data_IF_575560640698
#
_entry.id   IF_575560640698
#
_cell.length_a   1.000
_cell.length_b   1.000
_cell.length_c   1.000
_cell.angle_alpha   90.00
_cell.angle_beta   90.00
_cell.angle_gamma   90.00
#
_symmetry.space_group_name_H-M   'P 1'
#
loop_
_entity.id
_entity.type
_entity.pdbx_description
1 polymer ?
#
# COMPACT_ATOMS: atom_id res chain seq x y z
N UNK A 1 -14.83 6.95 -9.63
CA UNK A 1 -13.73 5.99 -8.70
C UNK A 1 -13.95 6.84 -7.44
N UNK A 2 -14.28 5.16 -6.52
CA UNK A 2 -14.47 5.19 -5.30
C UNK A 2 -13.24 4.29 -4.36
N UNK A 3 -13.00 4.48 -3.42
CA UNK A 3 -11.95 3.75 -2.00
C UNK A 3 -12.99 2.99 -1.39
N UNK A 4 -12.74 1.45 -1.15
CA UNK A 4 -13.86 1.33 -0.26
C UNK A 4 -12.95 -0.05 0.12
N UNK A 5 -13.55 -0.75 0.95
CA UNK A 5 -12.61 -1.77 1.63
C UNK A 5 -13.22 -3.55 0.42
N UNK A 6 -11.49 -4.20 0.46
CA UNK A 6 -11.44 -4.67 -0.30
C UNK A 6 -12.65 -6.13 0.13
N UNK A 7 -12.77 -7.02 -1.02
CA UNK A 7 -13.56 -7.94 -0.59
C UNK A 7 -13.49 -9.33 -0.76
N UNK A 8 -13.43 -10.46 -0.59
CA UNK A 8 -13.08 -11.58 -0.90
C UNK A 8 -13.69 -11.58 -3.19
N UNK A 9 -14.78 -11.27 -3.20
CA UNK A 9 -14.64 -11.16 -4.82
C UNK A 9 -14.00 -10.00 -5.31
N UNK A 10 -13.40 -9.64 -5.08
CA UNK A 10 -11.76 -8.25 -5.49
C UNK A 10 -10.82 -9.58 -5.98
N UNK A 11 -10.16 -10.93 -4.98
CA UNK A 11 -9.33 -11.11 -5.24
C UNK A 11 -8.90 -11.72 -6.12
N UNK A 12 -9.63 -11.95 -7.45
CA UNK A 12 -8.85 -12.21 -8.79
C UNK A 12 -8.17 -11.05 -9.45
N UNK A 13 -9.19 -9.79 -9.09
CA UNK A 13 -8.56 -8.78 -9.89
C UNK A 13 -7.25 -7.85 -9.06
N UNK A 14 -7.00 -8.29 -7.63
CA UNK A 14 -6.08 -8.10 -7.04
C UNK A 14 -4.85 -8.91 -7.34
N UNK A 15 -5.10 -10.16 -7.71
CA UNK A 15 -4.21 -10.87 -7.88
C UNK A 15 -3.60 -10.54 -9.40
N UNK A 16 -4.35 -10.09 -10.30
CA UNK A 16 -4.11 -9.77 -12.05
C UNK A 16 -3.15 -8.54 -11.84
N UNK A 17 -3.42 -7.49 -10.91
CA UNK A 17 -3.07 -6.51 -10.93
C UNK A 17 -1.29 -7.20 -10.30
N UNK A 18 -1.23 -7.46 -9.29
CA UNK A 18 -0.20 -8.05 -8.56
C UNK A 18 1.05 -8.20 -9.76
N UNK A 19 0.29 -8.96 -10.57
CA UNK A 19 1.23 -9.75 -11.90
C UNK A 19 1.75 -9.06 -12.95
N UNK A 20 0.69 -8.05 -13.19
CA UNK A 20 1.19 -6.82 -13.82
C UNK A 20 2.28 -5.75 -13.43
N UNK A 21 1.92 -6.11 -12.27
CA UNK A 21 3.37 -4.61 -11.60
C UNK A 21 4.65 -5.36 -10.99
N UNK A 22 4.36 -6.96 -10.51
CA UNK A 22 6.11 -7.98 -10.57
C UNK A 22 6.08 -8.75 -10.92
N UNK A 23 6.85 -9.06 -11.14
CA UNK A 23 7.37 -10.76 -11.74
C UNK A 23 7.15 -11.57 -10.73
N UNK A 24 6.79 -12.77 -11.52
CA UNK A 24 6.47 -14.08 -10.29
C UNK A 24 7.33 -14.47 -9.32
N UNK A 25 8.61 -13.88 -9.74
CA UNK A 25 9.82 -14.62 -8.43
C UNK A 25 9.42 -13.85 -7.13
N UNK A 26 8.49 -12.47 -7.41
CA UNK A 26 9.06 -11.49 -6.04
C UNK A 26 6.91 -10.76 -5.57
N UNK A 27 6.25 -11.45 -7.07
CA UNK A 27 4.70 -11.29 -6.65
C UNK A 27 4.14 -11.96 -5.38
N UNK A 28 3.19 -11.59 -4.59
CA UNK A 28 2.95 -12.26 -3.59
C UNK A 28 1.52 -13.11 -4.29
N UNK A 29 1.45 -13.86 -3.43
CA UNK A 29 0.72 -15.51 -3.91
C UNK A 29 -0.77 -15.30 -3.81
N UNK A 30 -1.54 -15.66 -4.47
CA UNK A 30 -2.81 -15.41 -4.10
C UNK A 30 -2.95 -15.87 -2.55
N UNK A 31 -2.63 -16.75 -1.96
CA UNK A 31 -3.35 -17.36 -0.61
C UNK A 31 -2.68 -15.95 0.32
N UNK A 32 -1.47 -15.19 0.05
CA UNK A 32 -1.48 -13.93 1.11
C UNK A 32 -2.38 -12.99 0.77
N UNK A 33 -2.47 -12.73 -0.82
CA UNK A 33 -3.94 -11.96 -0.62
C UNK A 33 -5.16 -12.38 -0.08
N UNK A 34 -5.76 -13.03 -0.16
CA UNK A 34 -6.46 -13.96 0.39
C UNK A 34 -6.71 -13.35 1.95
N UNK A 35 -5.92 -13.94 2.53
CA UNK A 35 -5.18 -13.74 3.98
C UNK A 35 -5.35 -11.96 4.23
N UNK A 36 -4.57 -11.29 3.93
CA UNK A 36 -4.69 -10.18 4.00
C UNK A 36 -6.11 -9.15 3.81
N UNK A 37 -6.64 -9.70 2.37
CA UNK A 37 -8.45 -9.51 2.81
C UNK A 37 -9.25 -9.97 3.97
N UNK A 38 -8.93 -10.31 4.84
CA UNK A 38 -9.23 -11.08 5.88
C UNK A 38 -9.57 -10.75 6.58
N UNK A 39 -7.90 -10.02 7.23
CA UNK A 39 -7.54 -10.00 8.61
C UNK A 39 -6.77 -8.41 8.48
N UNK A 40 -5.71 -7.84 6.97
CA UNK A 40 -5.07 -6.11 7.39
C UNK A 40 -6.58 -5.60 7.07
N UNK A 41 -6.06 -4.35 7.03
CA UNK A 41 -6.55 -3.33 5.88
C UNK A 41 -6.13 -2.92 5.02
N UNK A 42 -7.76 -3.60 3.77
CA UNK A 42 -7.02 -3.56 2.53
C UNK A 42 -8.15 -2.67 1.75
N UNK A 43 -7.52 -2.02 1.29
CA UNK A 43 -8.29 -1.08 0.26
C UNK A 43 -8.20 -1.02 -1.63
N UNK A 44 -9.73 -1.07 -2.17
CA UNK A 44 -9.24 -1.27 -3.81
C UNK A 44 -9.88 0.17 -3.83
N UNK A 45 -9.53 0.81 -4.62
CA UNK A 45 -9.94 2.11 -5.50
C UNK A 45 -10.71 1.45 -6.91
N UNK A 46 -12.10 1.65 -7.00
CA UNK A 46 -13.26 0.91 -7.89
C UNK A 46 -14.10 1.60 -8.60
N UNK A 47 -14.17 1.48 -9.97
CA UNK A 47 -15.25 2.03 -10.57
C UNK A 47 -16.75 1.52 -10.34
N UNK A 48 -17.94 2.14 -10.59
CA UNK A 48 -19.21 1.71 -10.24
C UNK A 48 -19.30 0.25 -10.90
N UNK A 49 -18.58 0.07 -11.85
CA UNK A 49 -19.07 -1.60 -12.40
C UNK A 49 -18.00 -2.40 -11.39
N UNK A 50 -17.61 -2.21 -10.30
CA UNK A 50 -16.72 -2.91 -9.47
C UNK A 50 -15.45 -3.03 -10.29
N UNK A 51 -14.93 -2.79 -11.59
CA UNK A 51 -13.52 -3.03 -11.56
C UNK A 51 -12.19 -1.92 -10.99
N UNK A 52 -11.79 -2.98 -10.31
CA UNK A 52 -10.33 -2.92 -9.29
C UNK A 52 -9.43 -1.88 -10.37
N UNK A 53 -9.01 -0.71 -9.78
CA UNK A 53 -8.17 0.27 -10.52
C UNK A 53 -6.63 0.16 -10.04
N UNK A 54 -6.53 -0.26 -8.85
CA UNK A 54 -5.46 -0.06 -7.38
C UNK A 54 -6.09 -0.75 -6.45
N UNK A 55 -5.19 -1.16 -5.41
CA UNK A 55 -5.40 -1.13 -4.12
C UNK A 55 -4.27 -1.00 -3.01
N UNK A 56 -4.33 -1.20 -1.39
CA UNK A 56 -3.24 -1.00 -0.55
C UNK A 56 -3.64 -1.75 0.18
N UNK A 57 -2.95 -2.16 0.99
CA UNK A 57 -2.81 -3.09 2.24
C UNK A 57 -2.26 -3.02 2.97
N UNK A 58 -2.17 -3.05 4.25
CA UNK A 58 -1.87 -2.91 5.87
C UNK A 58 -2.16 -2.69 6.95
N UNK A 59 -1.43 -2.97 7.88
CA UNK A 59 -1.46 -3.36 9.69
C UNK A 59 -1.26 -2.05 10.31
N UNK A 60 -1.83 -2.01 11.53
CA UNK A 60 -1.18 -1.53 12.52
C UNK A 60 -0.79 -2.45 13.99
N UNK A 61 0.29 -2.57 14.76
CA UNK A 61 0.84 -3.07 16.27
C UNK A 61 0.81 -1.95 16.84
N UNK A 62 0.28 -1.54 17.97
CA UNK A 62 0.12 -0.78 18.88
C UNK A 62 0.37 0.75 18.45
N UNK A 63 1.42 1.51 18.04
CA UNK A 63 1.52 3.01 17.66
C UNK A 63 2.49 2.66 16.37
N UNK A 64 2.70 1.58 15.77
CA UNK A 64 3.37 1.66 14.53
C UNK A 64 1.99 1.38 13.09
N UNK A 65 1.85 1.49 12.19
CA UNK A 65 1.59 0.89 11.14
C UNK A 65 2.59 0.91 9.95
N UNK A 66 2.33 -0.37 9.30
CA UNK A 66 2.96 -0.72 8.43
C UNK A 66 1.97 -0.73 7.03
N UNK A 67 2.86 -0.83 5.69
CA UNK A 67 2.27 -0.61 4.61
C UNK A 67 2.86 -1.92 4.05
N UNK A 68 1.77 -3.26 3.52
CA UNK A 68 2.22 -4.60 3.05
C UNK A 68 2.51 -3.80 1.51
N UNK A 69 1.72 -3.34 0.80
CA UNK A 69 1.48 -3.27 -0.57
C UNK A 69 0.90 -2.09 -1.41
N UNK A 70 1.06 -1.41 -2.22
CA UNK A 70 0.62 -0.58 -2.94
C UNK A 70 0.67 -0.98 -4.37
N UNK A 71 -0.41 -1.29 -5.23
CA UNK A 71 -0.46 -1.78 -6.75
C UNK A 71 -1.42 -0.69 -7.53
N UNK A 72 -1.09 -0.03 -8.60
CA UNK A 72 -2.08 1.03 -9.42
C UNK A 72 -1.89 0.08 -10.65
N UNK A 73 -3.05 -0.25 -11.21
CA UNK A 73 -2.98 -1.22 -12.47
C UNK A 73 -2.08 -0.27 -13.74
N UNK A 74 -1.29 -0.64 -14.45
CA UNK A 74 -0.26 -0.13 -15.04
C UNK A 74 -1.05 1.07 -16.39
N UNK A 75 -2.79 0.29 -16.70
CA UNK A 75 -3.27 1.45 -17.49
C UNK A 75 -3.77 2.96 -16.88
N UNK A 76 -3.79 2.91 -15.54
CA UNK A 76 -4.37 3.67 -14.75
C UNK A 76 -3.53 4.65 -14.04
N UNK A 77 -2.39 4.59 -14.20
CA UNK A 77 -1.13 5.16 -13.34
C UNK A 77 -1.32 6.06 -13.73
N UNK A 78 -0.69 7.76 -13.05
CA UNK A 78 -0.61 8.73 -13.30
C UNK A 78 -1.82 10.00 -12.87
N UNK A 79 -2.33 9.07 -12.46
CA UNK A 79 -4.37 9.46 -12.37
C UNK A 79 -4.33 10.00 -10.81
N UNK A 80 -3.75 10.34 -9.78
CA UNK A 80 -3.27 10.11 -8.48
C UNK A 80 -4.53 9.05 -7.54
N UNK A 81 -4.33 7.69 -8.19
CA UNK A 81 -5.24 6.71 -7.73
C UNK A 81 -4.15 6.20 -6.32
N UNK A 82 -2.72 6.13 -6.93
CA UNK A 82 -2.02 5.79 -5.51
C UNK A 82 -1.93 6.64 -4.21
N UNK A 83 -2.16 8.37 -4.61
CA UNK A 83 -1.93 8.72 -3.58
C UNK A 83 -3.46 8.47 -2.50
N UNK A 84 -4.43 8.86 -3.30
CA UNK A 84 -6.05 8.58 -2.74
C UNK A 84 -5.52 7.12 -1.72
N UNK A 85 -5.25 6.15 -2.48
CA UNK A 85 -5.06 4.53 -1.76
C UNK A 85 -4.20 4.97 -0.68
N UNK A 86 -3.34 5.47 -0.52
CA UNK A 86 -2.10 5.97 0.44
C UNK A 86 -2.96 6.87 1.48
N UNK A 87 -3.46 7.72 1.21
CA UNK A 87 -4.18 8.87 2.24
C UNK A 87 -5.23 7.85 3.08
N UNK A 88 -5.81 7.28 2.17
CA UNK A 88 -7.30 6.62 2.52
C UNK A 88 -6.72 4.86 3.82
N UNK A 89 -5.20 4.59 3.63
CA UNK A 89 -4.66 3.87 4.29
C UNK A 89 -4.48 4.57 5.63
N UNK A 90 -3.99 5.17 5.64
CA UNK A 90 -3.31 6.46 6.88
C UNK A 90 -4.51 6.61 7.33
N UNK A 91 -5.27 6.85 6.68
CA UNK A 91 -6.61 7.61 7.97
C UNK A 91 -7.16 6.16 8.88
N UNK A 92 -7.59 5.18 8.14
CA UNK A 92 -7.83 4.14 8.84
C UNK A 92 -6.91 3.75 9.74
N UNK A 93 -5.50 3.51 9.22
CA UNK A 93 -4.65 2.88 10.41
C UNK A 93 -4.33 4.08 11.72
N UNK A 94 -5.05 5.12 11.74
CA UNK A 94 -4.71 6.45 12.22
C UNK A 94 -5.89 6.60 13.42
N UNK A 95 -6.80 5.96 12.79
CA UNK A 95 -8.06 5.82 13.71
C UNK A 95 -7.70 4.34 14.02
N UNK A 96 -7.22 3.22 14.42
CA UNK A 96 -6.58 2.22 15.01
C UNK A 96 -5.80 2.67 15.78
N UNK A 97 -5.56 3.24 15.91
CA UNK A 97 -4.16 3.90 16.90
C UNK A 97 -2.82 4.66 16.64
N UNK A 98 -2.66 4.50 14.88
CA UNK A 98 -1.13 4.05 14.66
C UNK A 98 -0.86 5.53 14.51
N UNK A 99 0.47 6.04 15.03
CA UNK A 99 0.83 7.13 15.20
C UNK A 99 1.95 7.63 13.76
N UNK A 100 2.58 6.63 13.55
CA UNK A 100 3.62 6.72 12.28
C UNK A 100 3.40 5.35 11.75
N UNK A 101 4.04 5.66 10.15
CA UNK A 101 3.64 4.70 9.05
C UNK A 101 4.93 4.33 8.93
N UNK A 102 5.42 2.83 8.56
CA UNK A 102 6.80 2.40 7.80
C UNK A 102 6.08 1.57 6.64
N UNK A 103 7.17 2.26 5.61
CA UNK A 103 7.00 0.79 4.44
C UNK A 103 8.14 0.91 4.05
N UNK A 104 8.49 -0.20 2.85
CA UNK A 104 9.69 -0.53 2.17
C UNK A 104 9.44 -0.46 0.68
N UNK A 105 10.18 0.96 0.08
CA UNK A 105 10.16 1.21 -1.48
C UNK A 105 11.31 0.04 -1.58
N UNK A 106 10.80 -0.45 -3.18
CA UNK A 106 12.29 -1.38 -3.72
C UNK A 106 12.74 -0.08 -4.48
N UNK A 107 14.21 -0.13 -4.71
CA UNK A 107 15.27 0.80 -5.57
C UNK A 107 14.88 0.79 -6.92
N UNK A 108 14.54 -0.10 -7.18
CA UNK A 108 14.42 -0.19 -8.66
C UNK A 108 13.11 0.40 -9.49
N UNK A 109 12.40 0.99 -8.30
CA UNK A 109 10.85 1.26 -8.38
C UNK A 109 10.68 2.81 -8.55
N UNK A 110 11.95 3.85 -9.08
CA UNK A 110 11.81 5.28 -8.69
C UNK A 110 10.44 6.30 -8.47
N UNK A 111 9.61 5.46 -9.36
CA UNK A 111 8.32 5.98 -9.38
C UNK A 111 7.34 5.51 -8.10
N UNK A 112 7.83 4.62 -7.77
CA UNK A 112 7.34 4.54 -6.43
C UNK A 112 7.67 5.36 -5.15
N UNK A 113 9.10 5.35 -5.17
CA UNK A 113 9.81 5.75 -4.00
C UNK A 113 9.39 7.57 -4.40
N UNK A 114 9.27 7.95 -5.32
CA UNK A 114 8.69 9.42 -5.38
C UNK A 114 7.69 9.30 -5.03
N UNK A 115 6.31 8.74 -5.18
CA UNK A 115 4.92 8.74 -4.51
C UNK A 115 5.08 8.91 -3.18
N UNK A 116 5.81 8.25 -2.65
CA UNK A 116 5.86 7.87 -0.49
C UNK A 116 6.82 9.67 -0.14
N UNK A 117 7.56 9.76 -0.85
CA UNK A 117 8.09 11.35 -0.91
C UNK A 117 7.54 12.20 -0.89
N UNK A 118 6.50 12.08 -1.78
CA UNK A 118 5.43 13.45 -1.93
C UNK A 118 4.01 13.31 -0.96
N UNK A 119 4.00 12.14 -0.52
CA UNK A 119 2.95 11.66 0.41
C UNK A 119 3.75 11.87 1.92
N UNK A 120 5.15 12.43 2.26
CA UNK A 120 5.55 12.85 3.23
C UNK A 120 6.22 12.12 3.88
N UNK A 121 6.91 11.02 3.40
CA UNK A 121 7.53 9.04 3.80
C UNK A 121 8.79 10.35 3.84
N UNK A 122 9.21 9.65 4.70
CA UNK A 122 11.15 10.47 5.07
C UNK A 122 12.27 8.63 4.71
N UNK A 123 13.03 8.74 4.21
CA UNK A 123 14.17 7.76 3.92
C UNK A 123 14.60 7.98 5.48
N UNK A 124 14.89 6.41 5.97
CA UNK A 124 15.70 6.27 7.09
C UNK A 124 16.80 4.99 7.29
N UNK A 125 16.84 4.03 6.28
CA UNK A 125 17.74 3.37 6.32
C UNK A 125 17.45 2.03 4.65
N UNK A 126 18.67 1.99 4.50
CA UNK A 126 18.64 1.13 3.26
C UNK A 126 18.88 -0.20 3.80
N UNK A 127 17.56 -1.27 3.73
CA UNK A 127 17.51 -2.52 3.76
C UNK A 127 17.95 -3.06 2.75
N UNK A 128 19.09 -4.15 2.43
CA UNK A 128 19.86 -4.84 1.55
C UNK A 128 19.42 -5.68 1.11
N UNK A 129 19.31 -6.73 0.47
CA UNK A 129 18.49 -7.87 -0.37
C UNK A 129 16.72 -7.75 0.48
N UNK A 130 16.50 -6.80 0.62
CA UNK A 130 14.96 -7.02 1.21
C UNK A 130 13.94 -7.91 0.22
N UNK A 131 14.27 -8.16 -1.46
CA UNK A 131 13.39 -8.60 -1.93
C UNK A 131 14.00 -9.50 -2.33
N UNK A 132 15.21 -10.13 -2.03
CA UNK A 132 16.17 -10.78 -2.49
C UNK A 132 17.32 -10.50 -3.18
N UNK A 133 18.39 -11.27 -3.49
CA UNK A 133 20.08 -11.07 -3.79
C UNK A 133 20.02 -9.63 -4.47
N UNK A 134 20.29 -8.80 -4.66
CA UNK A 134 20.63 -7.51 -5.31
C UNK A 134 19.37 -6.47 -5.13
N UNK A 135 18.84 -6.95 -4.95
CA UNK A 135 16.94 -6.22 -4.35
C UNK A 135 16.82 -5.63 -3.40
N UNK A 136 17.20 -4.52 -3.08
CA UNK A 136 17.34 -3.47 -2.07
C UNK A 136 15.68 -2.96 -1.88
N UNK A 137 15.68 -2.51 -0.61
CA UNK A 137 14.45 -1.56 0.18
C UNK A 137 15.43 -0.40 0.71
N UNK A 138 14.16 0.68 0.31
CA UNK A 138 14.29 1.75 0.75
C UNK A 138 13.37 2.13 2.53
N UNK A 139 13.75 2.03 3.11
CA UNK A 139 12.90 1.90 4.46
C UNK A 139 12.37 3.62 4.77
N UNK A 140 11.28 3.65 4.63
CA UNK A 140 10.69 4.96 4.95
C UNK A 140 9.69 5.19 5.49
N UNK A 141 9.62 5.99 6.99
CA UNK A 141 8.52 6.72 7.60
C UNK A 141 7.69 7.96 7.52
N UNK A 142 7.03 7.89 8.13
CA UNK A 142 6.10 9.34 8.34
C UNK A 142 5.35 9.17 9.35
N UNK A 143 5.40 10.59 10.32
CA UNK A 143 4.56 10.65 11.64
C UNK A 143 3.17 11.05 11.01
N UNK A 144 1.93 10.59 11.62
CA UNK A 144 0.79 10.99 11.82
C UNK A 144 0.70 12.11 12.12
N UNK A 145 -0.44 12.62 11.69
CA UNK A 145 -0.40 14.32 12.83
C UNK A 145 -1.97 13.46 13.45
N UNK A 146 -1.69 13.43 14.81
CA UNK A 146 -2.60 12.48 15.41
C UNK A 146 -3.73 13.63 16.61
N UNK A 147 -3.32 15.27 16.35
CA UNK A 147 -4.40 16.11 16.64
C UNK A 147 -5.33 15.66 15.23
N UNK A 148 -5.58 15.80 14.47
CA UNK A 148 -6.56 15.40 13.49
C UNK A 148 -7.30 14.59 13.69
N UNK A 149 -6.68 13.26 14.02
CA UNK A 149 -8.03 11.99 14.64
C UNK A 149 -8.23 12.15 15.73
N UNK A 150 -8.13 13.62 16.88
CA UNK A 150 -8.80 13.84 17.67
C UNK A 150 -10.01 14.83 17.26
N UNK A 151 -10.20 15.44 16.61
CA UNK A 151 -10.68 16.54 16.37
C UNK A 151 -11.81 16.39 16.00
N UNK A 152 -11.78 14.65 14.97
CA UNK A 152 -13.04 14.31 14.02
C UNK A 152 -13.62 13.23 14.99
#
# INVERSE_FOLDING_TARGET
MKIRSAQPWDLAQIVQIEGLCFPEETAFPPKMFAYLIRYAVSLVASEPDKKVLGFIMGYTSGKTGAVYTLDVHPSYRRRGIGSKLMQSLEEKLALLGAQAIRLEAALDRPGAVELYRKAGYQERELVRNYYGRGDHALRMWKNLDVCICLTT
#
